data_IF_021761677468
#
_entry.id   IF_021761677468
#
_cell.length_a   1.000
_cell.length_b   1.000
_cell.length_c   1.000
_cell.angle_alpha   90.00
_cell.angle_beta   90.00
_cell.angle_gamma   90.00
#
_symmetry.space_group_name_H-M   'P 1'
#
loop_
_entity.id
_entity.type
_entity.pdbx_description
1 polymer ?
#
# COMPACT_ATOMS: atom_id res chain seq x y z
N UNK A 1 2.08 -14.42 -3.09
CA UNK A 1 2.98 -12.71 -2.93
C UNK A 1 1.60 -12.02 -4.18
N UNK A 2 0.91 -11.57 -4.41
CA UNK A 2 0.31 -11.15 -5.37
C UNK A 2 1.29 -10.74 -6.80
N UNK A 3 0.90 -11.07 -8.31
CA UNK A 3 1.53 -10.74 -9.28
C UNK A 3 1.07 -8.91 -9.34
N UNK A 4 1.70 -7.94 -9.44
CA UNK A 4 1.48 -6.30 -10.39
C UNK A 4 0.63 -6.47 -11.53
N UNK A 5 0.39 -7.61 -12.39
CA UNK A 5 -0.47 -7.66 -13.35
C UNK A 5 -1.65 -8.46 -13.57
N UNK A 6 -2.09 -8.18 -13.56
CA UNK A 6 -3.80 -8.48 -13.69
C UNK A 6 -4.08 -7.78 -15.00
N UNK A 7 -5.61 -8.33 -15.22
CA UNK A 7 -6.92 -7.96 -16.60
C UNK A 7 -6.78 -6.14 -16.98
N UNK A 8 -7.15 -5.76 -15.68
CA UNK A 8 -6.91 -4.36 -15.33
C UNK A 8 -5.86 -3.37 -15.28
N UNK A 9 -4.79 -4.13 -14.70
CA UNK A 9 -3.51 -3.13 -14.86
C UNK A 9 -3.00 -3.35 -16.59
N UNK A 10 -2.98 -4.17 -16.88
CA UNK A 10 -3.08 -4.55 -18.77
C UNK A 10 -3.58 -3.54 -19.38
N UNK A 11 -5.10 -3.73 -19.21
CA UNK A 11 -5.64 -1.96 -19.94
C UNK A 11 -5.35 -1.08 -19.51
N UNK A 12 -5.03 -0.67 -18.51
CA UNK A 12 -4.72 0.69 -18.17
C UNK A 12 -3.28 0.99 -18.46
N UNK A 13 -2.36 0.22 -18.52
CA UNK A 13 -1.04 0.15 -19.39
C UNK A 13 -1.40 0.51 -20.70
N UNK A 14 -2.39 -0.15 -21.21
CA UNK A 14 -2.46 -0.44 -22.49
C UNK A 14 -3.22 1.44 -23.44
N UNK A 15 -3.76 1.64 -22.06
CA UNK A 15 -4.19 2.81 -22.66
C UNK A 15 -3.17 4.22 -23.27
N UNK A 16 -1.86 4.22 -23.02
CA UNK A 16 -0.91 4.31 -22.94
C UNK A 16 -0.14 4.48 -24.95
N UNK A 17 -0.37 3.57 -24.72
CA UNK A 17 -0.43 3.00 -26.58
C UNK A 17 -1.57 3.13 -27.59
N UNK A 18 -2.13 3.87 -27.13
CA UNK A 18 -3.77 3.91 -27.75
C UNK A 18 -3.37 5.26 -28.98
N UNK A 19 -4.10 5.23 -30.07
CA UNK A 19 -3.63 5.69 -31.39
C UNK A 19 -2.39 6.49 -31.95
N UNK A 20 -1.58 5.35 -31.50
CA UNK A 20 -0.02 5.94 -31.62
C UNK A 20 0.91 6.49 -30.83
N UNK A 21 0.49 7.03 -29.27
CA UNK A 21 1.20 7.68 -28.22
C UNK A 21 2.08 6.38 -27.85
N UNK A 22 2.68 7.14 -27.10
CA UNK A 22 3.52 6.46 -26.10
C UNK A 22 4.97 5.71 -26.64
N UNK A 23 5.58 4.93 -26.19
CA UNK A 23 7.29 4.41 -26.16
C UNK A 23 6.94 3.42 -27.77
N UNK A 24 8.42 3.45 -28.53
CA UNK A 24 8.58 3.08 -30.01
C UNK A 24 8.24 1.50 -30.02
N UNK A 25 8.43 1.26 -30.65
CA UNK A 25 7.93 -0.22 -30.98
C UNK A 25 9.19 -1.29 -30.55
N UNK A 26 10.28 -0.52 -30.79
CA UNK A 26 11.93 -0.73 -30.54
C UNK A 26 11.43 -1.35 -29.22
N UNK A 27 11.15 -0.19 -28.29
CA UNK A 27 11.48 -0.13 -26.86
C UNK A 27 10.40 -1.27 -26.47
N UNK A 28 9.45 -1.15 -27.15
CA UNK A 28 8.75 -2.35 -26.30
C UNK A 28 9.34 -3.91 -26.57
N UNK A 29 9.29 -4.02 -27.49
CA UNK A 29 10.51 -5.26 -27.52
C UNK A 29 11.58 -5.22 -26.73
N UNK A 30 12.31 -4.55 -26.77
CA UNK A 30 13.30 -4.61 -25.76
C UNK A 30 12.88 -4.55 -24.09
N UNK A 31 11.64 -4.35 -23.49
CA UNK A 31 10.67 -4.59 -22.51
C UNK A 31 10.22 -5.95 -22.34
N UNK A 32 9.81 -6.46 -23.31
CA UNK A 32 9.56 -8.02 -23.49
C UNK A 32 10.34 -9.45 -23.48
N UNK A 33 12.09 -8.31 -23.84
CA UNK A 33 12.90 -9.71 -23.58
C UNK A 33 13.32 -9.37 -22.55
N UNK A 34 13.61 -8.44 -21.67
CA UNK A 34 13.96 -8.02 -20.39
C UNK A 34 13.29 -8.76 -19.20
N UNK A 35 11.80 -9.06 -19.67
CA UNK A 35 10.66 -9.78 -18.84
C UNK A 35 10.68 -11.13 -19.03
N UNK A 36 11.38 -11.74 -20.34
CA UNK A 36 11.61 -13.20 -21.02
C UNK A 36 10.00 -13.33 -21.19
N UNK A 37 9.58 -12.55 -21.90
CA UNK A 37 8.08 -12.55 -22.12
C UNK A 37 7.74 -12.44 -24.03
N UNK A 38 9.45 -12.51 -24.82
CA UNK A 38 9.54 -11.91 -26.28
C UNK A 38 8.17 -13.34 -27.34
N UNK A 39 8.77 -14.69 -26.63
CA UNK A 39 7.60 -15.29 -27.50
C UNK A 39 6.13 -15.27 -27.68
N UNK A 40 5.85 -14.03 -26.79
CA UNK A 40 4.49 -13.99 -26.76
C UNK A 40 4.11 -12.32 -27.13
N UNK A 41 5.56 -11.85 -27.95
CA UNK A 41 4.82 -10.58 -28.86
C UNK A 41 4.71 -11.21 -30.03
N UNK A 42 3.13 -10.79 -30.83
CA UNK A 42 2.60 -10.73 -31.74
C UNK A 42 3.36 -10.16 -32.88
N UNK A 43 4.12 -9.23 -32.48
CA UNK A 43 4.12 -8.57 -33.27
C UNK A 43 5.13 -9.10 -34.71
N UNK A 44 4.75 -8.54 -36.32
CA UNK A 44 5.84 -8.95 -37.17
C UNK A 44 6.19 -7.45 -37.64
N UNK A 45 7.51 -7.39 -37.94
CA UNK A 45 8.14 -6.28 -38.22
C UNK A 45 7.83 -6.08 -39.74
N UNK A 46 8.06 -6.97 -40.34
CA UNK A 46 7.73 -6.83 -42.39
C UNK A 46 5.90 -6.44 -42.20
N UNK A 47 5.29 -6.86 -41.63
CA UNK A 47 3.85 -6.20 -41.74
C UNK A 47 3.48 -4.87 -40.86
N UNK A 48 4.37 -4.51 -39.80
CA UNK A 48 3.89 -3.70 -38.76
C UNK A 48 2.39 -3.92 -38.14
N UNK A 49 2.44 -5.18 -37.74
CA UNK A 49 1.00 -6.01 -37.22
C UNK A 49 1.09 -6.08 -36.15
N UNK A 50 1.05 -6.29 -34.79
CA UNK A 50 -0.50 -5.93 -34.94
C UNK A 50 0.09 -4.50 -33.78
N UNK A 51 -1.12 -3.62 -33.67
CA UNK A 51 -0.71 -2.29 -33.00
C UNK A 51 -0.14 -2.26 -31.52
N UNK A 52 0.52 -1.23 -31.52
CA UNK A 52 1.61 -0.95 -29.68
C UNK A 52 0.04 -1.65 -28.38
N UNK A 53 -0.85 -1.12 -28.32
CA UNK A 53 -1.46 -1.74 -27.29
C UNK A 53 -2.01 -2.71 -27.57
N UNK A 54 -2.23 -3.46 -28.85
CA UNK A 54 -2.10 -4.86 -28.98
C UNK A 54 -1.55 -5.89 -28.46
N UNK A 55 -0.02 -5.24 -28.81
CA UNK A 55 1.37 -6.05 -28.14
C UNK A 55 1.18 -6.33 -27.03
N UNK A 56 1.11 -4.89 -26.53
CA UNK A 56 1.06 -4.72 -24.77
C UNK A 56 0.13 -5.89 -24.31
N UNK A 57 -0.72 -5.80 -24.40
CA UNK A 57 -2.36 -6.49 -24.45
C UNK A 57 -2.36 -7.93 -24.26
N UNK A 58 -1.70 -8.48 -25.51
CA UNK A 58 -1.33 -9.90 -25.86
C UNK A 58 -0.04 -10.34 -24.77
N UNK A 59 0.99 -9.38 -24.56
CA UNK A 59 2.38 -10.00 -23.40
C UNK A 59 1.92 -9.99 -22.26
N UNK A 60 0.75 -8.86 -21.72
CA UNK A 60 0.74 -8.59 -20.37
C UNK A 60 -0.33 -9.74 -19.85
N UNK A 61 -1.00 -10.10 -21.16
CA UNK A 61 -2.19 -11.50 -20.79
C UNK A 61 -1.11 -13.01 -20.52
N UNK A 62 -0.02 -13.05 -21.10
CA UNK A 62 0.43 -14.24 -20.90
C UNK A 62 1.32 -13.71 -20.04
N UNK A 63 1.82 -12.98 -19.55
CA UNK A 63 2.85 -12.16 -17.99
C UNK A 63 2.02 -12.79 -17.15
N UNK A 64 0.63 -12.41 -16.93
CA UNK A 64 0.06 -12.08 -15.76
C UNK A 64 -0.08 -14.43 -15.22
N UNK A 65 0.20 -15.31 -15.90
CA UNK A 65 0.28 -16.40 -15.51
C UNK A 65 1.45 -16.78 -14.46
N UNK A 66 2.30 -15.89 -14.70
CA UNK A 66 3.89 -16.18 -14.22
C UNK A 66 4.21 -15.20 -13.29
N UNK A 67 4.12 -15.14 -11.92
CA UNK A 67 4.39 -14.11 -10.93
C UNK A 67 6.08 -13.19 -11.44
N UNK A 68 6.63 -14.07 -11.28
CA UNK A 68 8.05 -13.20 -11.48
C UNK A 68 8.43 -12.86 -13.13
N UNK A 69 7.64 -12.96 -13.95
CA UNK A 69 7.72 -12.41 -15.33
C UNK A 69 6.49 -11.03 -15.22
N UNK A 70 5.60 -11.44 -14.55
CA UNK A 70 4.59 -10.21 -14.20
C UNK A 70 5.36 -9.19 -13.58
N UNK A 71 5.62 -8.89 -12.54
CA UNK A 71 6.76 -7.96 -12.12
C UNK A 71 7.63 -7.54 -12.88
N UNK A 72 8.48 -7.95 -13.24
CA UNK A 72 9.98 -7.63 -13.98
C UNK A 72 9.05 -6.81 -15.07
N UNK A 73 8.07 -7.36 -16.11
CA UNK A 73 6.90 -6.69 -17.32
C UNK A 73 6.28 -5.44 -16.59
N UNK A 74 5.78 -5.47 -15.89
CA UNK A 74 5.29 -4.13 -14.88
C UNK A 74 6.43 -3.45 -14.78
N UNK A 75 7.11 -3.44 -14.25
CA UNK A 75 8.83 -2.37 -14.23
C UNK A 75 9.56 -2.19 -15.64
N UNK A 76 9.39 -3.22 -16.45
CA UNK A 76 10.28 -2.55 -17.80
C UNK A 76 9.16 -1.87 -18.40
N UNK A 77 8.13 -1.78 -18.24
CA UNK A 77 6.68 -1.05 -19.19
C UNK A 77 6.57 0.30 -18.51
N UNK A 78 7.14 0.44 -16.99
CA UNK A 78 6.80 1.75 -16.36
C UNK A 78 7.87 2.69 -16.55
N UNK A 79 8.90 1.79 -16.76
CA UNK A 79 10.18 2.30 -17.16
C UNK A 79 10.32 3.16 -18.36
N UNK A 80 9.95 2.36 -19.18
CA UNK A 80 9.56 3.02 -20.33
C UNK A 80 8.30 4.07 -20.62
N UNK A 81 7.54 4.44 -20.08
CA UNK A 81 6.84 5.11 -19.57
C UNK A 81 7.25 6.52 -19.17
N UNK A 82 8.05 6.37 -18.00
CA UNK A 82 8.82 7.53 -17.23
C UNK A 82 9.94 8.02 -18.59
N UNK A 83 10.52 7.04 -19.38
CA UNK A 83 11.76 7.52 -20.04
C UNK A 83 11.19 8.46 -21.27
N UNK A 84 9.19 8.14 -21.62
CA UNK A 84 8.71 8.86 -22.40
C UNK A 84 8.68 9.99 -21.92
N UNK A 85 8.11 9.83 -20.63
CA UNK A 85 7.79 11.38 -19.94
C UNK A 85 6.10 11.85 -19.66
N UNK A 86 5.36 10.34 -19.59
CA UNK A 86 4.16 10.09 -19.36
C UNK A 86 3.74 10.54 -17.46
N UNK A 87 4.42 10.47 -16.74
CA UNK A 87 4.38 10.87 -15.30
C UNK A 87 4.53 11.88 -15.08
N UNK A 88 5.46 13.40 -15.77
CA UNK A 88 5.66 14.94 -15.81
C UNK A 88 4.17 15.43 -16.78
N UNK A 89 3.74 14.22 -18.15
CA UNK A 89 2.84 15.16 -18.94
C UNK A 89 1.37 15.65 -18.08
N UNK A 90 0.48 16.94 -18.35
CA UNK A 90 -0.40 16.87 -18.02
C UNK A 90 -1.34 16.27 -19.28
N UNK A 91 -1.60 15.80 -20.24
CA UNK A 91 -1.90 14.78 -20.89
C UNK A 91 -2.30 13.76 -20.82
N UNK A 92 -1.45 13.15 -19.97
CA UNK A 92 -1.54 11.55 -19.99
C UNK A 92 -1.89 11.52 -18.07
N UNK A 93 -2.20 12.61 -17.41
CA UNK A 93 -2.41 12.63 -15.89
C UNK A 93 -3.64 12.27 -15.74
N UNK A 94 -4.93 11.70 -16.60
CA UNK A 94 -5.84 10.70 -16.50
C UNK A 94 -5.82 9.31 -16.72
N UNK A 95 -4.48 8.96 -17.07
CA UNK A 95 -4.22 7.41 -17.80
C UNK A 95 -3.51 7.19 -16.56
N UNK A 96 -2.07 7.98 -15.89
CA UNK A 96 -1.67 7.86 -14.71
C UNK A 96 -2.32 7.70 -13.73
N UNK A 97 -3.82 8.72 -13.22
CA UNK A 97 -4.41 7.91 -12.44
C UNK A 97 -5.50 6.74 -12.42
N UNK A 98 -5.74 6.31 -13.84
CA UNK A 98 -6.26 5.02 -14.00
C UNK A 98 -5.40 4.05 -14.01
N UNK A 99 -3.89 4.13 -14.29
CA UNK A 99 -3.00 3.15 -13.68
C UNK A 99 -3.20 3.44 -12.32
N UNK A 100 -2.18 4.38 -11.40
CA UNK A 100 -2.66 4.33 -10.11
C UNK A 100 -3.70 3.37 -9.14
N UNK A 101 -4.98 3.77 -9.83
CA UNK A 101 -6.12 2.85 -9.25
C UNK A 101 -6.00 1.61 -9.35
N UNK A 102 -5.61 1.09 -10.95
CA UNK A 102 -5.47 -0.45 -11.00
C UNK A 102 -4.53 -0.92 -10.27
N UNK A 103 -3.37 -0.24 -10.27
CA UNK A 103 -2.34 -1.30 -9.17
C UNK A 103 -2.38 -1.26 -7.71
N UNK A 104 -3.28 0.30 -7.18
CA UNK A 104 -3.39 -0.08 -5.95
C UNK A 104 -5.36 -1.26 -5.42
N UNK A 105 -5.74 -1.49 -6.70
CA UNK A 105 -6.75 -2.51 -6.63
C UNK A 105 -6.12 -3.79 -6.09
N UNK A 106 -4.71 -4.12 -6.77
CA UNK A 106 -4.21 -5.47 -7.12
C UNK A 106 -2.88 -5.27 -6.08
N UNK A 107 -2.81 -4.19 -5.24
CA UNK A 107 -2.32 -4.34 -3.76
C UNK A 107 -0.78 -3.61 -4.10
N UNK A 108 -0.73 -2.90 -5.45
CA UNK A 108 0.81 -1.76 -5.47
C UNK A 108 0.10 -0.54 -5.57
N UNK A 109 1.23 0.13 -5.33
CA UNK A 109 1.27 1.80 -5.07
C UNK A 109 2.17 2.49 -6.69
N UNK A 110 1.50 2.81 -6.98
CA UNK A 110 2.66 4.20 -8.07
C UNK A 110 2.95 5.61 -7.41
N UNK A 111 4.70 5.21 -7.53
CA UNK A 111 4.84 6.89 -6.97
C UNK A 111 4.72 8.03 -8.21
N UNK A 112 5.07 8.88 -7.70
CA UNK A 112 4.79 10.06 -8.94
C UNK A 112 5.50 10.22 -9.99
N UNK A 113 6.76 9.62 -9.49
CA UNK A 113 7.48 9.21 -10.47
C UNK A 113 7.63 8.06 -11.59
N UNK A 114 6.56 7.27 -11.10
CA UNK A 114 6.01 6.45 -12.13
C UNK A 114 7.04 5.14 -11.48
N UNK A 115 7.43 4.95 -10.28
CA UNK A 115 8.03 3.43 -9.96
C UNK A 115 6.93 2.68 -9.18
N UNK A 116 6.64 1.37 -8.97
CA UNK A 116 6.19 0.30 -8.82
C UNK A 116 6.57 0.02 -7.49
N UNK A 117 5.57 0.27 -5.96
CA UNK A 117 5.94 0.28 -5.06
C UNK A 117 4.71 -0.86 -4.16
N UNK A 118 5.16 -1.44 -3.36
CA UNK A 118 4.54 -2.80 -3.03
C UNK A 118 3.79 -2.32 -1.69
N UNK A 119 2.44 -1.85 -1.95
CA UNK A 119 1.48 -1.88 -0.76
C UNK A 119 1.43 -3.13 0.29
N UNK A 120 1.84 -2.34 1.25
CA UNK A 120 1.58 -3.30 2.72
C UNK A 120 3.05 -4.13 3.19
N UNK A 121 4.06 -3.90 2.48
CA UNK A 121 5.40 -4.24 3.53
C UNK A 121 6.27 -2.95 3.60
N UNK A 122 6.08 -2.49 5.26
CA UNK A 122 6.59 -1.34 5.73
C UNK A 122 7.82 -1.93 5.64
N UNK A 123 8.68 -1.38 4.98
CA UNK A 123 10.31 -1.67 5.27
C UNK A 123 10.95 -0.64 6.19
N UNK A 124 10.68 -1.21 7.28
CA UNK A 124 11.22 -0.82 8.30
C UNK A 124 12.40 -0.39 8.52
N UNK A 125 12.95 -1.26 7.69
CA UNK A 125 14.91 -1.72 7.93
C UNK A 125 15.63 -0.45 7.15
N UNK A 126 14.65 0.55 5.83
CA UNK A 126 15.45 1.24 5.56
C UNK A 126 15.10 3.10 6.05
N UNK A 127 13.49 3.09 5.98
CA UNK A 127 12.56 4.35 5.86
C UNK A 127 12.23 4.96 7.01
N UNK A 128 12.52 3.96 8.30
CA UNK A 128 12.21 4.75 9.78
C UNK A 128 11.04 5.47 9.70
N UNK A 129 11.27 6.15 10.87
CA UNK A 129 10.11 7.14 11.13
C UNK A 129 9.33 8.05 9.80
N UNK A 130 10.30 8.41 8.59
CA UNK A 130 9.87 9.13 7.52
C UNK A 130 8.52 7.98 6.48
N UNK A 131 9.45 6.75 6.77
CA UNK A 131 8.37 6.03 5.98
C UNK A 131 6.61 5.60 6.41
N UNK A 132 6.97 5.62 8.08
CA UNK A 132 5.48 6.31 8.92
C UNK A 132 5.02 6.93 8.94
N UNK A 133 5.47 8.07 8.43
CA UNK A 133 4.71 9.68 8.32
C UNK A 133 4.18 9.39 6.90
N UNK A 134 4.85 8.70 5.83
CA UNK A 134 4.46 8.84 4.56
C UNK A 134 3.04 7.85 4.54
N UNK A 135 2.77 6.75 4.98
CA UNK A 135 2.01 5.65 5.61
C UNK A 135 1.24 6.69 6.25
N UNK A 136 1.17 7.46 7.11
CA UNK A 136 0.32 8.47 7.33
C UNK A 136 -0.28 9.25 6.93
N UNK A 137 0.09 9.73 6.02
CA UNK A 137 -0.39 9.96 4.81
C UNK A 137 -1.15 10.10 3.93
N UNK A 138 -0.66 8.86 3.30
CA UNK A 138 -0.85 7.96 2.30
C UNK A 138 -2.98 7.37 2.84
N UNK A 139 -2.81 6.40 4.26
CA UNK A 139 -4.26 6.62 4.88
C UNK A 139 -5.05 7.88 4.74
N UNK A 140 -4.41 8.89 4.99
CA UNK A 140 -5.45 10.03 4.86
C UNK A 140 -6.34 10.77 3.57
N UNK A 141 -5.46 10.25 2.08
CA UNK A 141 -5.14 10.54 0.94
C UNK A 141 -5.74 9.92 0.26
N UNK A 142 -6.24 8.24 0.52
CA UNK A 142 -7.17 7.31 -0.61
C UNK A 142 -8.20 7.52 -0.08
N UNK A 143 -9.46 7.18 -0.64
CA UNK A 143 -10.48 7.38 0.10
C UNK A 143 -11.84 7.00 -0.85
N UNK A 144 -11.50 5.43 -1.80
CA UNK A 144 -12.90 4.81 -2.49
C UNK A 144 -12.74 3.15 -2.40
N UNK A 145 -11.90 2.61 -1.21
CA UNK A 145 -12.04 1.35 -0.81
C UNK A 145 -12.04 0.94 0.46
N UNK A 146 -13.36 1.25 0.81
CA UNK A 146 -13.14 0.57 2.46
C UNK A 146 -12.17 -0.80 2.51
N UNK A 147 -12.30 -1.65 2.27
CA UNK A 147 -11.75 -3.20 2.75
C UNK A 147 -10.01 -2.69 2.45
N UNK A 148 -9.53 -2.23 1.42
CA UNK A 148 -8.19 -1.40 1.77
C UNK A 148 -7.87 -0.68 2.63
N UNK A 149 -8.60 -0.10 3.35
CA UNK A 149 -8.33 0.96 4.38
C UNK A 149 -8.40 0.56 5.28
N UNK A 150 -9.15 -0.85 5.46
CA UNK A 150 -9.48 -1.49 6.81
C UNK A 150 -7.73 -2.24 6.92
N UNK A 151 -7.36 -2.73 5.88
CA UNK A 151 -5.92 -3.38 5.63
C UNK A 151 -4.87 -2.34 6.05
N UNK A 152 -4.80 -1.17 5.65
CA UNK A 152 -4.10 -0.69 5.58
C UNK A 152 -3.81 0.35 7.60
N UNK A 153 -5.01 0.47 7.56
CA UNK A 153 -5.19 0.53 9.10
C UNK A 153 -4.55 -0.53 10.38
N UNK A 154 -4.28 -1.43 9.73
CA UNK A 154 -3.73 -2.26 11.33
C UNK A 154 -2.63 -2.75 10.23
N UNK A 155 -1.49 -2.63 9.30
CA UNK A 155 -0.78 -2.56 8.98
C UNK A 155 0.37 -1.26 9.41
N UNK A 156 -0.60 -0.19 9.63
CA UNK A 156 0.41 0.94 10.22
C UNK A 156 0.34 1.09 11.19
N UNK A 157 -0.60 0.31 12.56
CA UNK A 157 -0.32 0.35 13.63
C UNK A 157 0.44 -0.95 14.03
N UNK A 158 0.50 -1.85 13.30
CA UNK A 158 1.26 -3.11 13.63
C UNK A 158 2.79 -2.58 13.12
N UNK A 159 3.08 -1.54 12.41
CA UNK A 159 4.45 -1.43 12.10
C UNK A 159 5.08 -0.37 13.33
N UNK A 160 4.03 0.75 13.30
CA UNK A 160 4.14 1.70 15.01
C UNK A 160 4.38 0.59 15.90
N UNK A 161 3.29 -0.30 16.07
CA UNK A 161 4.20 -1.11 17.61
C UNK A 161 5.37 -1.72 17.45
N UNK A 162 5.97 -2.04 16.02
CA UNK A 162 7.15 -3.01 16.14
C UNK A 162 7.95 -2.09 16.26
N UNK A 163 8.18 -0.58 15.51
CA UNK A 163 8.86 0.52 15.54
C UNK A 163 9.32 0.92 17.08
N UNK A 164 8.35 1.19 18.09
CA UNK A 164 8.25 1.70 19.21
C UNK A 164 8.59 0.41 20.07
N UNK A 165 8.96 -0.58 19.96
CA UNK A 165 9.18 -1.31 20.57
C UNK A 165 10.47 -1.98 19.86
N UNK A 166 10.95 -2.20 18.96
CA UNK A 166 11.93 -2.12 18.68
C UNK A 166 13.43 -0.85 18.91
N UNK A 167 13.08 0.34 18.38
CA UNK A 167 13.61 1.41 19.28
C UNK A 167 13.53 1.72 20.76
N UNK A 168 13.21 1.12 21.49
CA UNK A 168 12.65 0.64 22.74
C UNK A 168 14.00 -0.08 23.38
N UNK A 169 14.68 -1.26 21.88
CA UNK A 169 15.32 -2.31 22.82
C UNK A 169 14.89 -3.82 22.85
N UNK A 170 13.46 -3.54 22.54
CA UNK A 170 12.70 -4.94 22.56
C UNK A 170 12.24 -5.60 21.48
N UNK A 171 12.52 -6.59 20.84
CA UNK A 171 12.19 -7.19 19.88
C UNK A 171 11.20 -8.27 20.01
N UNK A 172 10.11 -8.10 19.50
CA UNK A 172 9.13 -9.24 19.85
C UNK A 172 9.15 -10.00 18.58
N UNK A 173 8.73 -11.53 19.66
CA UNK A 173 8.37 -12.58 19.00
C UNK A 173 7.48 -12.42 17.55
N UNK A 174 8.21 -12.55 16.40
CA UNK A 174 7.62 -12.84 15.15
C UNK A 174 6.31 -13.17 15.00
N UNK A 175 5.64 -13.92 15.64
CA UNK A 175 4.82 -15.10 16.22
C UNK A 175 3.43 -14.24 17.17
N UNK A 176 4.35 -13.28 17.67
CA UNK A 176 3.29 -12.71 18.40
C UNK A 176 1.36 -12.35 18.27
N UNK A 177 1.06 -12.27 18.38
CA UNK A 177 -0.53 -11.96 17.65
C UNK A 177 -1.19 -10.33 17.59
N UNK A 178 -1.52 -9.87 16.77
CA UNK A 178 -1.96 -8.43 16.87
C UNK A 178 -2.01 -7.61 18.11
N UNK A 179 -3.31 -8.43 19.07
CA UNK A 179 -3.91 -7.83 20.02
C UNK A 179 -2.34 -7.59 21.19
N UNK A 180 -1.71 -8.67 21.42
CA UNK A 180 -0.42 -8.92 22.38
C UNK A 180 0.61 -7.74 21.38
N UNK A 181 1.13 -7.66 20.39
CA UNK A 181 1.73 -6.45 20.17
C UNK A 181 1.58 -5.21 20.61
N UNK A 182 0.13 -4.55 20.34
CA UNK A 182 -0.42 -4.40 20.91
C UNK A 182 -0.65 -3.70 22.33
N UNK A 183 -0.97 -4.35 23.24
CA UNK A 183 -0.84 -4.60 24.70
C UNK A 183 0.91 -3.96 25.01
N UNK A 184 1.62 -5.04 23.99
CA UNK A 184 3.16 -4.13 24.70
C UNK A 184 3.51 -3.18 24.07
N UNK A 185 3.16 -2.90 23.36
CA UNK A 185 3.64 -1.04 23.10
C UNK A 185 2.83 -0.08 23.77
N UNK A 186 1.57 -0.41 24.11
CA UNK A 186 1.29 0.51 25.06
C UNK A 186 1.74 0.67 26.24
N UNK A 187 2.20 -0.59 26.60
CA UNK A 187 2.71 0.05 27.89
C UNK A 187 4.22 0.30 27.80
N UNK A 188 5.16 -0.25 26.78
CA UNK A 188 5.65 0.41 26.60
C UNK A 188 6.10 2.31 26.32
N UNK A 189 5.02 2.40 25.92
CA UNK A 189 4.84 3.70 25.74
C UNK A 189 4.24 4.75 26.98
N UNK A 190 4.21 3.47 28.00
CA UNK A 190 3.07 4.41 29.35
C UNK A 190 2.07 5.24 29.07
N UNK A 191 1.20 4.23 28.35
CA UNK A 191 0.01 4.95 27.84
C UNK A 191 -1.34 4.39 28.69
N UNK A 192 -0.66 2.81 29.20
CA UNK A 192 -1.85 2.50 30.48
C UNK A 192 -0.89 1.97 31.51
N UNK A 193 0.01 3.08 32.49
CA UNK A 193 0.49 3.44 33.55
C UNK A 193 -0.72 3.07 34.93
N UNK A 194 -0.68 1.88 35.65
CA UNK A 194 -1.04 1.79 37.27
C UNK A 194 -0.20 2.75 38.01
N UNK A 195 0.52 3.62 36.88
CA UNK A 195 1.67 4.03 38.03
C UNK A 195 1.46 5.58 37.40
N UNK A 196 0.19 6.28 37.60
CA UNK A 196 0.05 7.82 37.60
C UNK A 196 -0.15 8.12 39.09
N UNK A 197 0.43 9.02 39.67
CA UNK A 197 -0.04 9.20 41.02
C UNK A 197 -1.30 9.88 40.90
N UNK A 198 -2.15 9.23 42.12
CA UNK A 198 -3.46 9.31 41.83
C UNK A 198 -3.82 11.42 42.30
N UNK A 199 -2.73 11.85 42.41
CA UNK A 199 -3.13 13.18 43.04
C UNK A 199 -3.06 14.45 42.05
N UNK A 200 -3.52 14.24 40.50
CA UNK A 200 -4.09 15.62 39.77
C UNK A 200 -5.32 15.12 39.66
N UNK A 201 -6.40 16.22 39.42
CA UNK A 201 -7.41 15.96 38.53
C UNK A 201 -7.60 15.46 37.38
N UNK A 202 -8.40 14.92 36.52
CA UNK A 202 -8.55 14.39 35.56
C UNK A 202 -7.85 13.04 35.27
N UNK A 203 -6.79 12.81 36.19
CA UNK A 203 -5.86 11.29 35.86
C UNK A 203 -6.76 10.65 35.38
N UNK A 204 -7.41 10.04 36.22
CA UNK A 204 -8.96 9.13 35.70
C UNK A 204 -9.42 8.64 35.09
N UNK A 205 -9.86 10.15 34.10
CA UNK A 205 -10.43 10.50 32.62
C UNK A 205 -9.65 10.01 31.46
N UNK A 206 -8.28 10.81 31.47
CA UNK A 206 -7.37 10.21 30.94
C UNK A 206 -6.82 9.35 30.17
N UNK A 207 -6.46 8.34 31.55
CA UNK A 207 -6.29 7.05 31.02
C UNK A 207 -7.61 5.93 30.70
N UNK A 208 -8.96 6.34 31.25
CA UNK A 208 -9.85 6.13 30.70
C UNK A 208 -9.73 6.22 28.88
N UNK A 209 -9.53 7.56 28.28
CA UNK A 209 -9.19 7.10 26.52
C UNK A 209 -8.62 7.01 26.11
N UNK A 210 -7.44 6.40 27.09
CA UNK A 210 -6.17 5.95 26.41
C UNK A 210 -6.40 4.24 26.37
N UNK A 211 -7.33 3.78 27.70
CA UNK A 211 -8.26 2.65 27.40
C UNK A 211 -9.29 2.44 25.83
N UNK A 212 -9.31 3.43 25.83
CA UNK A 212 -10.49 3.33 24.69
C UNK A 212 -9.93 3.38 23.13
N UNK A 213 -8.61 4.21 23.42
CA UNK A 213 -7.80 3.97 21.93
C UNK A 213 -7.32 2.53 22.03
N UNK A 214 -6.69 2.09 23.02
CA UNK A 214 -6.52 0.90 22.50
C UNK A 214 -7.53 -0.09 22.06
N UNK A 215 -9.10 -0.28 22.97
CA UNK A 215 -9.87 -0.86 22.48
C UNK A 215 -10.32 -0.72 21.33
N UNK A 216 -10.27 0.20 20.71
CA UNK A 216 -10.60 0.99 18.95
C UNK A 216 -9.54 0.43 17.90
N UNK A 217 -8.34 0.18 18.68
CA UNK A 217 -7.03 -0.66 17.64
C UNK A 217 -7.72 -2.14 17.51
N UNK A 218 -7.70 -2.51 18.51
CA UNK A 218 -8.28 -4.19 18.52
C UNK A 218 -9.31 -4.23 17.50
N UNK A 219 -10.61 -3.42 17.61
CA UNK A 219 -11.93 -3.45 17.38
C UNK A 219 -11.63 -3.01 15.24
N UNK A 220 -10.32 -2.47 15.33
CA UNK A 220 -10.06 -2.15 14.22
C UNK A 220 -9.64 -3.63 13.60
N UNK A 221 -8.57 -3.60 13.78
CA UNK A 221 -8.39 -5.72 13.92
C UNK A 221 -9.17 -6.45 13.49
N UNK A 222 -10.58 -6.64 14.11
CA UNK A 222 -11.31 -7.49 14.15
C UNK A 222 -12.21 -7.15 13.03
N UNK A 223 -12.69 -5.83 12.70
CA UNK A 223 -13.01 -5.63 12.00
C UNK A 223 -12.58 -6.00 10.36
N UNK A 224 -11.66 -5.63 10.71
CA UNK A 224 -10.76 -5.88 9.31
C UNK A 224 -10.59 -7.45 8.96
N UNK A 225 -10.79 -8.43 9.62
CA UNK A 225 -10.04 -9.77 9.49
C UNK A 225 -11.94 -10.39 9.33
N UNK A 226 -13.01 -9.05 9.92
CA UNK A 226 -14.36 -9.53 9.13
C UNK A 226 -14.87 -9.02 8.35
N UNK A 227 -14.44 -7.73 7.52
CA UNK A 227 -14.41 -7.15 6.62
C UNK A 227 -13.39 -6.21 5.74
N UNK A 228 -12.37 -6.62 6.15
CA UNK A 228 -11.43 -6.25 4.65
C UNK A 228 -10.98 -7.14 3.69
N UNK A 229 -9.90 -6.92 3.11
CA UNK A 229 -9.86 -7.76 1.73
C UNK A 229 -8.57 -9.38 2.30
N UNK A 230 -8.28 -9.36 3.35
CA UNK A 230 -7.85 -10.54 3.51
C UNK A 230 -8.59 -11.91 3.64
N UNK A 231 -7.98 -13.49 3.07
CA UNK A 231 -8.80 -14.53 3.11
C UNK A 231 -9.50 -14.27 1.89
N UNK A 232 -9.15 -13.81 0.25
CA UNK A 232 -9.85 -14.00 -0.65
C UNK A 232 -11.35 -14.41 -1.24
N UNK A 233 -11.78 -13.40 -0.16
CA UNK A 233 -13.56 -13.33 -0.26
C UNK A 233 -14.28 -12.89 -1.44
N UNK A 234 -15.33 -13.64 -1.26
CA UNK A 234 -15.92 -13.82 -3.07
C UNK A 234 -17.28 -12.96 -2.51
N UNK A 235 -17.47 -11.36 -1.79
CA UNK A 235 -18.65 -10.82 -1.17
C UNK A 235 -18.04 -9.70 -1.02
N UNK A 236 -18.54 -8.31 -1.33
CA UNK A 236 -17.97 -7.00 -1.33
C UNK A 236 -18.11 -7.09 -0.01
N UNK A 237 -17.08 -5.38 1.10
CA UNK A 237 -17.29 -5.39 2.19
C UNK A 237 -18.78 -4.71 2.61
N UNK A 238 -19.35 -5.44 3.59
CA UNK A 238 -20.65 -4.74 4.49
C UNK A 238 -20.18 -3.78 5.07
N UNK A 239 -18.91 -2.99 4.74
CA UNK A 239 -18.76 -1.44 5.84
C UNK A 239 -18.74 -0.27 4.87
N UNK A 240 -19.88 0.75 5.17
CA UNK A 240 -20.35 1.66 4.37
C UNK A 240 -18.75 2.55 4.32
N UNK A 241 -18.75 3.31 3.03
CA UNK A 241 -17.82 4.51 2.79
C UNK A 241 -17.14 5.68 3.58
N UNK A 242 -18.20 5.87 4.32
CA UNK A 242 -18.00 6.90 5.37
C UNK A 242 -17.85 6.01 6.91
N UNK A 243 -18.35 4.93 6.91
CA UNK A 243 -17.87 4.36 8.05
C UNK A 243 -16.14 3.63 8.02
N UNK A 244 -15.79 2.93 7.07
CA UNK A 244 -14.44 3.26 6.82
C UNK A 244 -14.01 4.13 6.76
N UNK A 245 -13.51 5.08 6.21
CA UNK A 245 -13.13 6.62 6.47
C UNK A 245 -13.24 7.03 8.39
N UNK A 246 -14.05 6.82 9.00
CA UNK A 246 -14.30 7.50 10.51
C UNK A 246 -13.46 6.08 11.40
N UNK A 247 -12.94 4.88 10.74
CA UNK A 247 -13.10 3.93 11.32
C UNK A 247 -11.06 4.17 11.29
N UNK A 248 -10.51 4.63 10.13
CA UNK A 248 -8.98 5.05 9.46
C UNK A 248 -8.98 6.10 10.36
N UNK A 249 -9.33 7.23 10.72
CA UNK A 249 -9.49 8.64 11.10
C UNK A 249 -9.16 8.21 12.31
N UNK A 250 -10.20 7.31 13.37
CA UNK A 250 -9.91 6.69 14.77
C UNK A 250 -8.22 6.12 14.83
N UNK A 251 -8.18 5.24 13.72
CA UNK A 251 -6.64 4.21 13.44
C UNK A 251 -5.41 5.20 13.66
N UNK A 252 -5.62 6.32 12.47
CA UNK A 252 -4.56 7.28 12.43
C UNK A 252 -4.52 8.03 13.97
N UNK A 253 -5.60 8.19 14.35
CA UNK A 253 -5.20 9.42 15.59
C UNK A 253 -4.57 8.35 17.07
N UNK A 254 -4.84 7.37 16.88
CA UNK A 254 -4.07 6.66 17.59
C UNK A 254 -2.28 6.11 17.47
N UNK A 255 -2.79 5.95 16.26
CA UNK A 255 -0.75 5.74 15.42
C UNK A 255 0.03 7.40 16.05
N UNK A 256 -0.84 8.09 15.91
CA UNK A 256 -0.36 9.56 16.03
C UNK A 256 0.08 9.32 17.44
N UNK A 257 -0.82 9.61 18.43
CA UNK A 257 -0.52 9.30 19.85
C UNK A 257 0.78 8.60 20.36
N UNK A 258 0.76 7.35 19.52
CA UNK A 258 1.68 6.25 20.21
C UNK A 258 2.85 7.07 18.99
N UNK A 259 3.38 7.48 18.33
CA UNK A 259 4.26 8.25 17.84
C UNK A 259 4.85 9.14 18.31
N UNK A 260 4.33 10.57 18.47
CA UNK A 260 4.28 11.76 19.08
C UNK A 260 4.58 11.19 21.04
N UNK A 261 4.03 10.11 21.41
CA UNK A 261 4.17 9.67 22.94
C UNK A 261 6.32 9.03 22.58
N UNK A 262 6.60 8.10 22.04
CA UNK A 262 7.87 8.17 21.46
C UNK A 262 8.62 8.86 21.20
N UNK A 263 8.46 10.09 20.56
CA UNK A 263 9.47 10.86 20.31
C UNK A 263 9.65 11.55 21.37
N UNK A 264 8.66 11.97 22.30
CA UNK A 264 8.73 12.85 23.53
C UNK A 264 9.95 11.79 24.55
N UNK A 265 9.38 10.47 24.21
CA UNK A 265 10.44 9.51 25.69
C UNK A 265 11.98 9.66 24.74
N UNK A 266 12.08 9.78 23.41
CA UNK A 266 13.38 9.69 22.91
C UNK A 266 13.72 10.93 22.69
N UNK A 267 13.13 12.47 23.14
CA UNK A 267 14.06 13.53 23.50
C UNK A 267 13.81 13.86 21.76
N UNK A 268 13.08 13.75 20.81
CA UNK A 268 12.72 14.20 19.38
C UNK A 268 11.84 15.34 19.54
#
# INVERSE_FOLDING_TARGET
>A
MSAPLNGEIAAAIGQFFFKGDGPSHSVLTQAFVAAALSEHDPYNPAAQTPNKQQRVLAVCRAGARRAASARKLTEELLDALRLYGSFSSSEDRPRVNDLRSALTHAGWGLSEDGRLEQLGKIDLDTGGRPALNEQLERLRRNIDDPAALLGGAKELIEAIAKFVLEEGGLYPDPRIPFPGLVDLSFERLALLPAVVSDSAEGTKQIREIYRSAKKTVIAVNELRNLQGTGHGRTLPTGVTTEAARYVIREATHVAELMLTTHDRQMGR
#
